data_IF_295380800386
#
_entry.id   IF_295380800386
#
_cell.length_a   1.000
_cell.length_b   1.000
_cell.length_c   1.000
_cell.angle_alpha   90.00
_cell.angle_beta   90.00
_cell.angle_gamma   90.00
#
_symmetry.space_group_name_H-M   'P 1'
#
loop_
_entity.id
_entity.type
_entity.pdbx_description
1 polymer ?
#
# COMPACT_ATOMS: atom_id res chain seq x y z
N UNK A 1 -12.55 -10.92 6.84
CA UNK A 1 -12.28 -9.22 7.07
C UNK A 1 -12.53 -8.63 5.62
N UNK A 2 -13.49 -7.54 5.95
CA UNK A 2 -13.86 -7.07 4.20
C UNK A 2 -12.96 -6.24 4.18
N UNK A 3 -12.39 -6.16 2.69
CA UNK A 3 -11.63 -5.62 2.21
C UNK A 3 -11.18 -3.97 2.27
N UNK A 4 -12.79 -3.46 2.33
CA UNK A 4 -12.77 -2.05 2.86
C UNK A 4 -11.84 -1.27 3.71
N UNK A 5 -12.16 -2.65 4.83
CA UNK A 5 -11.48 -2.20 5.95
C UNK A 5 -9.77 -2.36 5.90
N UNK A 6 -9.04 -2.69 5.03
CA UNK A 6 -7.82 -2.95 4.38
C UNK A 6 -7.43 -1.30 4.00
N UNK A 7 -8.19 -1.47 2.85
CA UNK A 7 -8.26 0.05 2.08
C UNK A 7 -8.18 1.41 2.84
N UNK A 8 -9.01 1.56 3.68
CA UNK A 8 -9.06 2.64 4.79
C UNK A 8 -7.97 2.33 5.39
N UNK A 9 -7.22 1.45 6.03
CA UNK A 9 -5.99 1.30 7.33
C UNK A 9 -4.41 1.73 6.51
N UNK A 10 -4.62 1.30 5.13
CA UNK A 10 -3.30 1.73 4.15
C UNK A 10 -3.38 2.74 4.01
N UNK A 11 -4.16 3.51 3.46
CA UNK A 11 -4.59 5.20 3.02
C UNK A 11 -4.26 5.72 4.12
N UNK A 12 -4.58 5.77 5.18
CA UNK A 12 -4.48 6.53 6.52
C UNK A 12 -3.12 5.99 6.90
N UNK A 13 -2.72 4.99 7.09
CA UNK A 13 -0.89 4.73 7.24
C UNK A 13 -0.27 5.68 6.32
N UNK A 14 0.10 5.00 5.23
CA UNK A 14 0.39 5.78 3.83
C UNK A 14 0.30 7.54 4.18
N UNK A 15 -0.68 8.13 4.35
CA UNK A 15 -1.39 9.68 5.17
C UNK A 15 -0.08 9.96 5.79
N UNK A 16 0.45 9.16 6.67
CA UNK A 16 1.47 9.63 7.99
C UNK A 16 2.33 9.82 7.67
N UNK A 17 2.97 9.49 6.41
CA UNK A 17 4.21 9.96 6.03
C UNK A 17 4.88 10.99 4.67
N UNK A 18 5.81 11.21 4.50
CA UNK A 18 6.59 12.45 3.53
C UNK A 18 6.20 11.88 2.40
N UNK A 19 6.89 10.34 2.37
CA UNK A 19 7.11 9.49 1.30
C UNK A 19 6.27 9.38 0.62
N UNK A 20 6.76 9.28 -1.07
CA UNK A 20 6.06 8.80 -1.63
C UNK A 20 5.63 7.02 -1.93
N UNK A 21 4.61 6.64 -1.55
CA UNK A 21 3.95 5.49 -1.42
C UNK A 21 3.75 4.85 -2.64
N UNK A 22 3.52 4.17 -3.67
CA UNK A 22 2.95 3.42 -4.68
C UNK A 22 2.77 2.29 -4.96
N UNK A 23 1.69 1.60 -5.11
CA UNK A 23 1.70 0.30 -5.18
C UNK A 23 1.75 0.06 -6.56
N UNK A 24 2.52 -1.03 -7.28
CA UNK A 24 2.03 -1.39 -8.77
C UNK A 24 1.73 -2.33 -8.44
N UNK A 25 0.61 -2.73 -9.54
CA UNK A 25 -0.18 -3.94 -9.72
C UNK A 25 -0.31 -4.21 -11.21
N UNK A 26 0.09 -5.19 -11.79
CA UNK A 26 0.32 -5.71 -13.03
C UNK A 26 1.10 -4.60 -13.55
N UNK A 27 0.61 -3.78 -14.09
CA UNK A 27 0.76 -2.62 -15.24
C UNK A 27 0.66 -1.35 -15.07
N UNK A 28 -0.44 -1.61 -13.89
CA UNK A 28 -0.58 -0.14 -12.30
C UNK A 28 -0.01 0.13 -11.71
N UNK A 29 0.12 1.79 -11.73
CA UNK A 29 0.63 2.62 -10.60
C UNK A 29 -0.67 3.49 -9.85
N UNK A 30 -0.38 3.31 -8.55
CA UNK A 30 -1.20 3.44 -7.80
C UNK A 30 -1.24 4.10 -6.52
N UNK A 31 -1.01 5.66 -6.18
CA UNK A 31 -0.17 6.06 -4.84
C UNK A 31 -1.55 5.78 -3.84
N UNK A 32 -0.95 5.05 -2.95
CA UNK A 32 -1.92 4.55 -1.67
C UNK A 32 -2.77 5.49 -1.23
N UNK A 33 -1.96 6.73 -0.85
CA UNK A 33 -2.74 7.74 -0.39
C UNK A 33 -4.10 7.79 -0.49
N UNK A 34 -4.72 7.39 -2.18
CA UNK A 34 -5.73 7.79 -2.32
C UNK A 34 -6.31 6.48 -2.64
N UNK A 35 -7.16 6.92 -1.51
CA UNK A 35 -8.40 5.83 -1.33
C UNK A 35 -9.01 5.45 -2.51
N UNK A 36 -9.49 5.98 -3.18
CA UNK A 36 -10.19 5.52 -4.74
C UNK A 36 -9.65 5.35 -5.02
N UNK A 37 -8.14 5.22 -5.67
CA UNK A 37 -7.53 4.50 -6.02
C UNK A 37 -7.44 2.96 -6.00
N UNK A 38 -7.06 2.87 -4.71
CA UNK A 38 -7.01 1.69 -3.90
C UNK A 38 -8.27 0.93 -4.04
N UNK A 39 -9.50 1.22 -3.84
CA UNK A 39 -10.69 0.60 -4.09
C UNK A 39 -11.17 0.23 -5.78
N UNK A 40 -10.62 0.72 -6.51
CA UNK A 40 -10.61 0.42 -8.00
C UNK A 40 -9.35 -1.12 -8.22
N UNK A 41 -8.46 -0.97 -7.30
CA UNK A 41 -7.32 -1.83 -7.82
C UNK A 41 -6.81 -2.77 -6.71
N UNK A 42 -7.19 -3.17 -5.38
CA UNK A 42 -6.98 -3.74 -4.21
C UNK A 42 -8.01 -5.26 -4.53
N UNK A 43 -8.01 -5.84 -5.90
CA UNK A 43 -8.90 -7.00 -6.15
C UNK A 43 -8.12 -8.00 -5.59
N UNK A 44 -8.70 -8.84 -4.67
CA UNK A 44 -8.21 -9.96 -4.15
C UNK A 44 -7.34 -10.53 -5.21
N UNK A 45 -6.00 -11.26 -4.97
CA UNK A 45 -5.39 -13.12 -5.98
C UNK A 45 -4.53 -11.84 -6.39
N UNK A 46 -3.82 -10.64 -6.42
CA UNK A 46 -2.90 -10.19 -6.62
C UNK A 46 -1.39 -10.01 -6.15
N UNK A 47 -0.25 -10.15 -7.11
CA UNK A 47 0.98 -9.85 -6.39
C UNK A 47 0.89 -8.34 -6.62
N UNK A 48 1.05 -7.53 -5.01
CA UNK A 48 1.57 -6.18 -5.27
C UNK A 48 3.16 -5.87 -5.48
N UNK A 49 3.33 -5.08 -6.16
CA UNK A 49 5.12 -4.83 -5.40
C UNK A 49 5.08 -3.09 -4.62
N UNK A 50 5.63 -2.83 -3.97
CA UNK A 50 5.25 -1.54 -3.07
C UNK A 50 6.54 -0.61 -3.44
N UNK A 51 6.51 0.60 -3.46
CA UNK A 51 7.81 1.64 -4.35
C UNK A 51 7.45 2.72 -2.89
N UNK A 52 8.37 2.97 -2.49
CA UNK A 52 8.54 4.00 -1.41
C UNK A 52 9.87 4.60 -1.57
N UNK A 53 9.58 5.99 -1.66
CA UNK A 53 10.94 6.78 -2.07
C UNK A 53 10.33 7.94 -1.10
N UNK A 54 11.42 8.50 -0.21
CA UNK A 54 11.48 9.61 0.58
C UNK A 54 11.92 9.71 1.81
N UNK A 55 12.25 11.28 2.50
CA UNK A 55 13.24 11.15 3.73
C UNK A 55 12.81 10.19 4.62
N UNK A 56 11.30 9.61 4.95
CA UNK A 56 11.35 9.20 5.76
C UNK A 56 10.91 7.43 5.21
N UNK A 57 11.15 6.99 4.32
CA UNK A 57 11.03 5.85 3.66
C UNK A 57 11.08 4.13 4.15
N UNK A 58 12.01 4.26 5.36
CA UNK A 58 12.40 3.41 5.61
C UNK A 58 11.57 2.79 6.61
N UNK A 59 10.91 3.73 7.39
CA UNK A 59 9.60 4.07 8.47
C UNK A 59 8.69 3.47 7.88
N UNK A 60 8.01 3.90 6.53
CA UNK A 60 6.95 3.95 5.92
C UNK A 60 6.93 2.06 5.52
N UNK A 61 8.12 1.67 4.87
CA UNK A 61 8.70 0.29 4.36
C UNK A 61 8.07 -0.31 6.02
N UNK A 62 8.41 0.05 7.25
CA UNK A 62 8.12 -0.77 8.08
C UNK A 62 6.46 -1.00 8.56
N UNK A 63 6.05 0.24 8.73
CA UNK A 63 4.35 0.28 8.62
C UNK A 63 3.60 -0.24 7.86
N UNK A 64 3.95 0.09 6.56
CA UNK A 64 2.82 -0.70 5.44
C UNK A 64 2.81 -1.77 5.31
N UNK A 65 4.19 -2.33 5.55
CA UNK A 65 4.33 -4.00 5.50
C UNK A 65 3.72 -4.82 6.74
N UNK A 66 3.48 -4.13 8.09
CA UNK A 66 2.81 -4.78 9.19
C UNK A 66 1.11 -4.46 8.70
N UNK A 67 0.87 -3.56 8.02
CA UNK A 67 -1.08 -3.44 7.64
C UNK A 67 -1.19 -4.23 6.39
N UNK A 68 -0.15 -4.25 5.41
CA UNK A 68 -0.33 -5.53 4.29
C UNK A 68 -0.60 -7.33 5.23
N UNK A 69 0.19 -7.56 6.01
CA UNK A 69 0.14 -8.21 6.71
C UNK A 69 -1.12 -8.61 7.78
N UNK A 70 -0.99 -7.75 8.27
CA UNK A 70 -2.34 -7.86 9.27
C UNK A 70 -3.87 -8.21 8.28
N UNK A 71 -3.87 -7.91 6.78
CA UNK A 71 -5.08 -7.61 6.26
C UNK A 71 -4.91 -8.92 5.50
N UNK A 72 -3.75 -9.83 5.76
CA UNK A 72 -3.49 -11.00 4.39
C UNK A 72 -3.44 -10.78 3.09
N UNK A 73 -2.61 -9.55 2.98
CA UNK A 73 -2.23 -9.15 1.57
C UNK A 73 -1.20 -8.98 1.27
N UNK A 74 -0.50 -10.06 0.32
CA UNK A 74 1.03 -10.42 -0.33
C UNK A 74 1.71 -9.17 -0.99
N UNK A 75 2.83 -8.87 -0.69
CA UNK A 75 3.18 -7.66 -1.16
C UNK A 75 4.76 -7.72 -0.99
N UNK A 76 5.72 -7.44 -2.13
CA UNK A 76 6.43 -7.27 -2.22
C UNK A 76 7.36 -5.94 -2.20
N UNK A 77 8.30 -5.19 -1.39
CA UNK A 77 9.20 -3.92 -1.48
C UNK A 77 9.98 -3.92 -3.01
N UNK A 78 9.54 -3.10 -3.37
CA UNK A 78 10.60 -2.85 -5.07
C UNK A 78 11.77 -1.94 -4.58
N UNK A 79 12.64 -1.85 -5.08
CA UNK A 79 14.04 -1.96 -5.08
C UNK A 79 14.28 -0.22 -5.17
#
# INVERSE_FOLDING_TARGET
MSGHAAIAELAQTASKFRSSIVLQAENKYIDVKSILGLFTTLVGGKTYELHIHGPDAEQAKAEMLAVFAKHNLDVKLAE
#
